data_IF_638432036743
#
_entry.id   IF_638432036743
#
_cell.length_a   1.000
_cell.length_b   1.000
_cell.length_c   1.000
_cell.angle_alpha   90.00
_cell.angle_beta   90.00
_cell.angle_gamma   90.00
#
_symmetry.space_group_name_H-M   'P 1'
#
loop_
_entity.id
_entity.type
_entity.pdbx_description
1 polymer ?
#
# COMPACT_ATOMS: atom_id res chain seq x y z
N UNK A 1 -2.58 -4.76 38.78
CA UNK A 1 -1.48 -4.45 39.11
C UNK A 1 -0.99 -3.39 37.83
N UNK A 2 -1.37 -2.26 37.30
CA UNK A 2 -1.51 -1.40 36.43
C UNK A 2 -0.21 -0.70 36.74
N UNK A 3 0.72 -1.19 36.09
CA UNK A 3 1.81 0.13 35.05
C UNK A 3 0.90 0.31 33.97
N UNK A 4 0.00 1.14 33.97
CA UNK A 4 -0.21 2.51 32.48
C UNK A 4 1.08 2.73 32.27
N UNK A 5 1.72 2.23 31.05
CA UNK A 5 2.56 3.09 29.89
C UNK A 5 2.28 3.85 29.48
N UNK A 6 2.45 5.24 30.40
CA UNK A 6 2.90 6.31 29.93
C UNK A 6 3.25 6.54 28.90
N UNK A 7 2.67 5.99 27.50
CA UNK A 7 3.53 6.15 26.48
C UNK A 7 3.21 8.00 26.05
N UNK A 8 4.79 8.42 25.88
CA UNK A 8 5.35 9.86 25.64
C UNK A 8 4.89 10.07 24.05
N UNK A 9 3.42 10.13 23.94
CA UNK A 9 2.51 10.94 22.59
C UNK A 9 4.22 11.72 21.71
N UNK A 10 4.53 10.78 21.19
CA UNK A 10 5.33 11.73 19.85
C UNK A 10 4.21 12.07 19.11
N UNK A 11 3.87 13.38 19.27
CA UNK A 11 2.73 14.41 18.52
C UNK A 11 3.39 14.00 17.19
N UNK A 12 2.42 13.19 15.96
CA UNK A 12 1.92 13.01 14.81
C UNK A 12 2.17 14.59 14.55
N UNK A 13 1.34 15.64 14.63
CA UNK A 13 0.97 16.78 14.31
C UNK A 13 1.53 17.48 14.96
N UNK A 14 2.36 19.08 15.05
CA UNK A 14 2.67 20.22 16.18
C UNK A 14 1.50 21.00 16.29
N UNK A 15 1.38 22.05 17.11
CA UNK A 15 0.59 22.54 17.48
C UNK A 15 0.36 23.89 16.10
N UNK A 16 1.33 24.05 15.46
CA UNK A 16 1.21 24.52 14.67
C UNK A 16 0.72 24.08 13.33
N UNK A 17 0.74 23.22 12.53
CA UNK A 17 -0.40 22.13 11.96
C UNK A 17 -1.46 21.89 12.48
N UNK A 18 -2.11 21.74 13.42
CA UNK A 18 -3.06 21.80 13.83
C UNK A 18 -3.91 22.59 13.88
N UNK A 19 -3.64 23.96 14.28
CA UNK A 19 -4.05 25.03 13.78
C UNK A 19 -4.31 25.91 12.44
N UNK A 20 -3.13 25.15 11.42
CA UNK A 20 -3.50 25.61 9.97
C UNK A 20 -4.40 24.71 9.94
N UNK A 21 -4.80 23.75 10.12
CA UNK A 21 -6.03 22.48 9.83
C UNK A 21 -7.17 22.95 10.39
N UNK A 22 -7.05 23.43 11.51
CA UNK A 22 -8.46 24.21 12.26
C UNK A 22 -8.97 24.98 11.85
N UNK A 23 -8.27 26.14 11.28
CA UNK A 23 -8.13 27.16 10.18
C UNK A 23 -8.97 27.16 8.97
N UNK A 24 -8.77 26.24 8.30
CA UNK A 24 -9.20 25.89 7.23
C UNK A 24 -10.82 25.36 6.64
N UNK A 25 -11.62 26.02 6.29
CA UNK A 25 -13.09 25.58 5.80
C UNK A 25 -13.64 25.38 3.96
N UNK A 26 -14.18 24.20 4.53
CA UNK A 26 -15.62 24.05 3.13
C UNK A 26 -14.40 22.51 2.82
N UNK A 27 -14.89 22.33 1.60
CA UNK A 27 -14.00 21.39 1.04
C UNK A 27 -12.72 22.14 -0.13
N UNK A 28 -11.79 21.16 0.29
CA UNK A 28 -10.52 21.63 -0.64
C UNK A 28 -10.29 21.10 -2.02
N UNK A 29 -10.30 21.73 -2.84
CA UNK A 29 -9.95 21.84 -4.43
C UNK A 29 -9.01 21.65 -4.73
N UNK A 30 -7.99 21.40 -5.62
CA UNK A 30 -6.82 20.73 -6.07
C UNK A 30 -5.71 21.42 -5.80
N UNK A 31 -5.29 22.89 -5.46
CA UNK A 31 -4.56 23.54 -4.82
C UNK A 31 -4.52 23.40 -3.47
N UNK A 32 -5.61 23.43 -2.70
CA UNK A 32 -5.63 23.44 -1.34
C UNK A 32 -5.23 22.08 -0.91
N UNK A 33 -5.53 21.04 -1.74
CA UNK A 33 -5.09 19.78 -1.30
C UNK A 33 -3.61 19.91 -1.33
N UNK A 34 -3.26 19.71 -2.20
CA UNK A 34 -1.71 19.89 -2.48
C UNK A 34 -0.92 20.85 -1.35
N UNK A 35 -1.06 21.87 -0.78
CA UNK A 35 -0.86 22.27 0.22
C UNK A 35 -1.36 22.34 1.81
N UNK A 36 -2.67 21.62 1.50
CA UNK A 36 -2.13 21.14 2.79
C UNK A 36 -1.95 19.50 3.50
N UNK A 37 -1.39 18.74 2.32
CA UNK A 37 -1.04 17.80 2.35
C UNK A 37 0.40 17.89 2.85
N UNK A 38 0.98 18.72 1.44
CA UNK A 38 2.65 19.62 2.19
C UNK A 38 2.75 20.20 3.61
N UNK A 39 1.75 20.91 3.82
CA UNK A 39 1.66 21.51 5.00
C UNK A 39 1.90 20.34 6.01
N UNK A 40 1.02 19.58 6.49
CA UNK A 40 0.79 18.28 7.30
C UNK A 40 2.10 17.53 7.42
N UNK A 41 2.82 17.33 6.23
CA UNK A 41 3.88 16.51 6.25
C UNK A 41 2.99 14.91 5.60
N UNK A 42 2.10 15.04 4.98
CA UNK A 42 1.31 14.19 4.60
C UNK A 42 1.62 13.32 3.50
N UNK A 43 2.61 12.65 2.99
CA UNK A 43 3.48 12.29 2.06
C UNK A 43 1.98 11.12 0.86
N UNK A 44 2.14 10.94 -0.40
CA UNK A 44 1.44 10.86 -0.94
C UNK A 44 2.27 10.40 -2.61
N UNK A 45 2.03 9.10 -2.78
CA UNK A 45 2.44 8.06 -4.08
C UNK A 45 1.61 7.24 -4.40
N UNK A 46 1.70 6.59 -6.11
CA UNK A 46 0.87 6.44 -7.15
C UNK A 46 1.63 5.01 -7.42
N UNK A 47 1.18 3.80 -7.51
CA UNK A 47 1.57 2.86 -8.20
C UNK A 47 1.36 3.00 -9.92
N UNK A 48 2.57 2.61 -10.44
CA UNK A 48 3.39 2.78 -11.95
C UNK A 48 1.63 2.37 -12.67
N UNK A 49 1.44 1.20 -12.01
CA UNK A 49 0.03 0.66 -12.71
C UNK A 49 -1.31 1.43 -13.00
N UNK A 50 -1.53 2.40 -11.66
CA UNK A 50 -2.63 2.88 -11.40
C UNK A 50 -2.53 4.44 -12.50
N UNK A 51 -1.41 4.61 -12.67
CA UNK A 51 -0.91 5.30 -14.25
C UNK A 51 -1.07 4.84 -15.91
N UNK A 52 -1.46 3.48 -15.96
CA UNK A 52 -1.37 2.99 -16.90
C UNK A 52 -2.60 2.68 -17.69
N UNK A 53 -2.63 1.93 -18.57
CA UNK A 53 -3.80 1.20 -19.33
C UNK A 53 -3.71 -0.06 -18.55
N UNK A 54 -5.20 -0.69 -18.61
CA UNK A 54 -5.80 -1.85 -18.06
C UNK A 54 -6.57 -2.41 -18.58
N UNK A 55 -6.12 -3.84 -18.48
CA UNK A 55 -7.15 -5.21 -19.39
C UNK A 55 -7.84 -5.60 -18.61
N UNK A 56 -8.86 -6.33 -18.74
CA UNK A 56 -9.39 -7.48 -18.27
C UNK A 56 -9.87 -8.76 -19.53
N UNK A 57 -10.87 -9.18 -18.80
CA UNK A 57 -11.67 -10.40 -19.68
C UNK A 57 -12.79 -9.89 -20.93
N UNK A 58 -13.31 -8.87 -20.50
CA UNK A 58 -13.81 -7.73 -21.44
C UNK A 58 -13.19 -6.40 -22.41
N UNK A 59 -11.85 -6.52 -21.62
CA UNK A 59 -11.31 -5.34 -22.71
C UNK A 59 -10.04 -6.08 -22.73
N UNK A 60 -9.39 -7.07 -23.70
CA UNK A 60 -8.10 -7.40 -23.55
C UNK A 60 -7.07 -7.15 -23.72
N UNK A 61 -7.27 -5.80 -24.87
CA UNK A 61 -6.11 -4.69 -25.74
C UNK A 61 -5.78 -4.03 -24.61
N UNK A 62 -6.44 -3.57 -23.66
CA UNK A 62 -6.72 -2.59 -22.90
C UNK A 62 -7.94 -1.63 -23.19
N UNK A 63 -8.10 -0.22 -21.89
CA UNK A 63 -9.35 -0.07 -21.87
C UNK A 63 -9.12 1.71 -23.03
N UNK A 64 -7.39 1.80 -23.16
CA UNK A 64 -7.23 2.92 -23.87
C UNK A 64 -6.66 2.27 -25.17
N UNK A 65 -6.36 1.22 -25.89
CA UNK A 65 -6.12 0.68 -26.95
C UNK A 65 -6.68 1.35 -28.11
N UNK A 66 -7.10 2.08 -28.19
CA UNK A 66 -7.86 2.67 -29.27
C UNK A 66 -7.34 4.20 -29.58
N UNK A 67 -6.87 4.80 -28.52
CA UNK A 67 -5.82 5.98 -28.56
C UNK A 67 -4.66 5.73 -28.60
N UNK A 68 -3.83 6.09 -29.77
CA UNK A 68 -2.84 6.05 -30.30
C UNK A 68 -1.75 6.71 -29.42
N UNK A 69 -2.35 7.70 -28.72
CA UNK A 69 -1.61 8.62 -27.90
C UNK A 69 -1.39 8.82 -26.86
N UNK A 70 -1.75 7.19 -26.32
CA UNK A 70 -1.94 6.75 -24.88
C UNK A 70 -0.59 6.16 -24.32
N UNK A 71 0.55 6.87 -24.06
CA UNK A 71 1.57 5.87 -23.61
C UNK A 71 1.41 4.95 -22.72
N UNK A 72 2.02 3.60 -22.68
CA UNK A 72 1.77 2.63 -21.72
C UNK A 72 3.24 2.79 -20.89
N UNK A 73 4.52 2.84 -21.53
CA UNK A 73 5.66 3.03 -21.02
C UNK A 73 5.47 3.76 -19.55
N UNK A 74 7.29 3.55 -18.92
CA UNK A 74 6.85 4.35 -17.39
C UNK A 74 7.45 5.67 -17.71
N UNK A 75 8.01 6.42 -18.86
CA UNK A 75 7.89 7.94 -18.86
C UNK A 75 6.43 8.26 -18.77
N UNK A 76 5.76 7.59 -19.40
CA UNK A 76 4.10 8.00 -19.70
C UNK A 76 3.72 8.20 -18.32
N UNK A 77 3.66 7.07 -17.89
CA UNK A 77 2.80 6.89 -16.46
C UNK A 77 3.59 7.74 -15.35
N UNK A 78 4.87 8.60 -15.44
CA UNK A 78 5.57 9.31 -14.66
C UNK A 78 4.96 10.88 -14.64
N UNK A 79 4.80 11.10 -16.12
CA UNK A 79 4.21 12.10 -16.57
C UNK A 79 2.37 12.78 -16.26
N UNK A 80 1.56 11.29 -16.07
CA UNK A 80 0.77 11.03 -15.83
C UNK A 80 0.39 11.77 -14.27
N UNK A 81 1.59 10.89 -13.92
CA UNK A 81 1.47 10.48 -12.14
C UNK A 81 1.52 11.95 -11.66
N UNK A 82 2.85 13.05 -12.25
CA UNK A 82 3.12 14.12 -12.31
C UNK A 82 2.07 15.28 -12.15
N UNK A 83 1.30 14.91 -13.87
CA UNK A 83 0.26 15.94 -13.97
C UNK A 83 -1.01 16.01 -12.87
N UNK A 84 -1.27 14.65 -12.40
CA UNK A 84 -2.26 14.45 -11.29
C UNK A 84 -1.86 15.88 -10.03
N UNK A 85 -0.38 16.06 -9.78
CA UNK A 85 0.10 16.38 -8.74
C UNK A 85 0.84 15.51 -7.94
N UNK A 86 1.17 14.18 -7.90
CA UNK A 86 1.94 13.70 -7.42
C UNK A 86 3.36 13.38 -7.77
N UNK A 87 3.88 13.42 -6.75
CA UNK A 87 5.97 13.73 -6.86
C UNK A 87 6.13 12.21 -6.41
N UNK A 88 5.04 11.40 -6.24
CA UNK A 88 6.04 10.14 -5.98
C UNK A 88 5.18 9.08 -6.55
N UNK A 89 6.30 7.70 -6.77
CA UNK A 89 5.93 6.26 -8.01
C UNK A 89 5.82 5.23 -7.05
N UNK A 90 5.25 4.60 -6.99
CA UNK A 90 6.00 2.55 -7.10
C UNK A 90 6.10 2.29 -8.12
N UNK A 91 6.64 1.42 -7.82
CA UNK A 91 6.92 0.33 -9.56
C UNK A 91 6.84 -1.51 -9.31
N UNK A 92 6.73 -2.00 -10.24
CA UNK A 92 6.61 -3.45 -10.15
C UNK A 92 8.26 -3.26 -10.65
N UNK A 93 9.26 -4.37 -9.85
CA UNK A 93 10.68 -4.88 -10.37
C UNK A 93 10.96 -5.01 -12.31
N UNK A 94 9.37 -5.90 -12.59
CA UNK A 94 9.85 -5.76 -14.03
C UNK A 94 9.62 -4.16 -15.14
N UNK A 95 9.31 -3.54 -14.63
CA UNK A 95 9.53 -2.04 -15.08
C UNK A 95 10.82 -2.06 -15.50
N UNK A 96 12.20 -2.56 -14.99
CA UNK A 96 13.69 -2.55 -14.92
C UNK A 96 14.00 -3.69 -15.33
N UNK A 97 13.17 -4.69 -16.70
CA UNK A 97 13.95 -5.55 -16.47
C UNK A 97 13.50 -6.14 -18.19
N UNK A 98 14.43 -6.66 -18.86
CA UNK A 98 14.39 -6.48 -20.50
C UNK A 98 13.10 -7.03 -20.84
N UNK A 99 12.64 -8.10 -20.44
CA UNK A 99 11.67 -8.92 -20.74
C UNK A 99 11.00 -9.61 -19.43
N UNK A 100 9.73 -9.82 -18.90
CA UNK A 100 9.00 -10.13 -17.96
C UNK A 100 9.67 -11.00 -17.27
N UNK A 101 10.26 -11.10 -16.17
CA UNK A 101 11.04 -12.13 -14.93
C UNK A 101 12.13 -12.23 -16.18
N UNK A 102 13.08 -11.79 -16.61
CA UNK A 102 14.38 -11.66 -17.13
C UNK A 102 15.50 -11.26 -16.66
N UNK A 103 16.58 -10.68 -17.12
CA UNK A 103 17.74 -10.28 -16.76
C UNK A 103 17.20 -8.56 -16.33
N UNK A 104 17.70 -8.19 -15.80
CA UNK A 104 17.17 -6.53 -15.08
C UNK A 104 18.23 -5.76 -16.00
N UNK A 105 17.50 -4.88 -16.38
CA UNK A 105 18.43 -3.87 -17.60
C UNK A 105 18.81 -2.49 -16.72
N UNK A 106 20.28 -2.42 -15.90
CA UNK A 106 20.74 -1.45 -15.37
C UNK A 106 20.64 -0.05 -16.41
N UNK A 107 20.97 0.12 -17.22
CA UNK A 107 20.50 0.87 -18.44
C UNK A 107 19.55 1.65 -18.40
N UNK A 108 18.10 0.73 -18.28
CA UNK A 108 16.77 1.36 -18.23
C UNK A 108 16.67 2.34 -16.98
N UNK A 109 17.42 1.61 -15.79
CA UNK A 109 16.98 2.09 -14.10
C UNK A 109 18.27 3.56 -13.90
N UNK A 110 19.17 3.52 -15.08
CA UNK A 110 19.88 4.93 -15.02
C UNK A 110 19.02 5.66 -15.88
N UNK A 111 18.56 5.57 -17.55
CA UNK A 111 17.90 6.60 -17.85
C UNK A 111 16.60 6.87 -17.75
N UNK A 112 15.63 6.20 -16.87
CA UNK A 112 14.77 6.63 -15.48
C UNK A 112 15.48 7.78 -14.71
N UNK A 113 15.98 7.18 -14.04
CA UNK A 113 16.99 8.44 -12.66
C UNK A 113 17.55 9.46 -13.47
N UNK A 114 18.27 9.83 -14.72
CA UNK A 114 18.45 10.77 -14.90
C UNK A 114 17.40 11.05 -16.08
N UNK A 115 16.85 10.70 -16.26
CA UNK A 115 15.78 11.12 -17.31
C UNK A 115 14.28 11.48 -16.62
N UNK A 116 13.74 10.95 -16.77
CA UNK A 116 12.10 11.17 -16.59
C UNK A 116 11.79 11.71 -14.98
N UNK A 117 12.41 10.90 -13.63
CA UNK A 117 12.21 11.46 -12.47
C UNK A 117 12.92 12.35 -12.27
N UNK A 118 14.28 12.42 -12.64
CA UNK A 118 15.03 13.94 -12.50
C UNK A 118 14.36 15.09 -12.97
N UNK A 119 13.94 14.97 -14.40
CA UNK A 119 13.21 16.25 -15.13
C UNK A 119 11.91 16.71 -14.27
N UNK A 120 11.09 15.66 -13.54
CA UNK A 120 10.15 15.73 -13.35
C UNK A 120 10.06 15.84 -11.42
N UNK A 121 11.32 15.70 -10.82
CA UNK A 121 11.25 16.22 -9.55
C UNK A 121 10.50 14.72 -8.73
N UNK A 122 10.48 13.80 -9.30
CA UNK A 122 9.71 13.13 -8.52
C UNK A 122 11.11 11.49 -8.10
N UNK A 123 10.20 11.45 -7.07
CA UNK A 123 11.08 9.76 -6.44
C UNK A 123 10.38 8.21 -6.35
N UNK A 124 10.71 7.44 -6.42
CA UNK A 124 10.42 5.86 -6.35
C UNK A 124 10.32 5.67 -4.52
N UNK A 125 9.63 4.89 -3.88
CA UNK A 125 8.90 5.01 -3.22
C UNK A 125 9.10 3.86 -2.64
N UNK A 126 8.45 2.48 -3.59
CA UNK A 126 8.39 1.03 -3.01
C UNK A 126 8.95 0.41 -4.31
N UNK A 127 9.38 -0.71 -4.41
CA UNK A 127 9.35 -1.86 -5.16
C UNK A 127 8.58 -2.45 -4.97
N UNK A 128 7.27 -2.84 -5.74
CA UNK A 128 6.53 -3.98 -5.47
C UNK A 128 7.03 -5.79 -6.36
N UNK A 129 6.93 -6.27 -6.00
CA UNK A 129 7.46 -7.78 -6.63
C UNK A 129 6.64 -8.62 -7.45
N UNK A 130 6.48 -8.89 -8.93
CA UNK A 130 5.91 -9.76 -9.55
C UNK A 130 6.43 -10.67 -9.73
N UNK A 131 5.45 -11.97 -9.18
CA UNK A 131 5.96 -13.06 -9.31
C UNK A 131 4.37 -14.26 -9.76
N UNK A 132 3.32 -13.45 -10.31
CA UNK A 132 2.17 -14.06 -10.62
C UNK A 132 1.85 -13.57 -11.92
N UNK A 133 2.08 -12.24 -13.07
CA UNK A 133 1.53 -12.29 -14.32
C UNK A 133 2.60 -13.20 -15.49
N UNK A 134 3.73 -13.74 -14.84
CA UNK A 134 4.35 -14.82 -15.56
C UNK A 134 3.54 -15.87 -16.11
N UNK A 135 2.84 -16.55 -16.71
CA UNK A 135 2.61 -17.51 -16.71
C UNK A 135 3.55 -19.17 -16.23
N UNK A 136 4.82 -18.77 -16.02
CA UNK A 136 5.46 -19.85 -15.68
C UNK A 136 5.35 -20.01 -13.77
N UNK A 137 4.82 -19.23 -12.92
CA UNK A 137 4.03 -18.83 -12.17
C UNK A 137 2.89 -18.68 -11.36
N UNK A 138 1.93 -19.71 -12.67
CA UNK A 138 0.34 -19.96 -12.51
C UNK A 138 0.14 -21.02 -11.00
N UNK A 139 0.96 -21.59 -10.83
CA UNK A 139 0.32 -22.30 -9.40
C UNK A 139 1.44 -21.98 -8.12
N UNK A 140 1.75 -20.22 -8.27
CA UNK A 140 2.60 -20.24 -7.18
C UNK A 140 3.86 -19.49 -7.27
N UNK A 141 4.66 -18.38 -6.98
CA UNK A 141 5.99 -18.14 -7.13
C UNK A 141 6.64 -18.51 -5.67
N UNK A 142 6.70 -17.87 -4.82
CA UNK A 142 7.86 -18.61 -3.41
C UNK A 142 6.98 -19.91 -2.99
N UNK A 143 5.52 -19.88 -3.36
CA UNK A 143 5.20 -21.41 -2.52
C UNK A 143 4.93 -22.24 -3.51
N UNK A 144 5.24 -22.05 -4.97
CA UNK A 144 5.46 -22.84 -6.11
C UNK A 144 5.86 -24.39 -5.91
N UNK A 145 4.95 -25.73 -6.40
CA UNK A 145 4.99 -27.18 -5.80
C UNK A 145 6.73 -27.15 -6.29
N UNK A 146 6.67 -26.80 -7.73
CA UNK A 146 7.98 -26.75 -8.17
C UNK A 146 9.13 -25.96 -7.44
N UNK A 147 10.47 -27.26 -6.86
CA UNK A 147 11.24 -26.31 -6.43
C UNK A 147 12.05 -24.98 -6.96
N UNK A 148 12.44 -25.66 -8.68
CA UNK A 148 12.93 -24.57 -9.49
C UNK A 148 12.30 -23.63 -9.31
N UNK A 149 10.96 -23.37 -9.56
CA UNK A 149 10.29 -21.97 -9.99
C UNK A 149 9.94 -21.31 -8.31
N UNK A 150 10.05 -21.67 -7.42
CA UNK A 150 10.62 -21.49 -6.09
C UNK A 150 11.95 -20.86 -6.62
N UNK A 151 12.83 -21.17 -6.76
CA UNK A 151 13.90 -20.80 -6.69
C UNK A 151 14.06 -19.48 -7.69
N UNK A 152 13.49 -19.93 -8.81
CA UNK A 152 13.33 -18.83 -9.73
C UNK A 152 12.79 -17.14 -9.31
N UNK A 153 11.36 -18.01 -8.36
CA UNK A 153 10.84 -16.75 -7.31
C UNK A 153 11.59 -15.88 -6.72
N UNK A 154 12.05 -16.66 -5.73
CA UNK A 154 13.71 -15.80 -4.69
C UNK A 154 14.12 -14.87 -6.10
N UNK A 155 14.68 -15.33 -6.73
CA UNK A 155 15.50 -14.91 -7.72
C UNK A 155 14.89 -13.42 -8.25
N UNK A 156 14.09 -13.24 -8.21
CA UNK A 156 13.07 -12.00 -8.61
C UNK A 156 12.59 -11.00 -7.53
N UNK A 157 12.50 -11.68 -6.09
CA UNK A 157 12.44 -10.85 -4.94
C UNK A 157 13.77 -10.30 -5.07
N UNK A 158 14.91 -11.41 -4.89
CA UNK A 158 16.45 -10.67 -5.09
C UNK A 158 16.48 -9.62 -5.88
N UNK A 159 16.22 -9.66 -7.59
CA UNK A 159 16.23 -8.70 -8.13
C UNK A 159 15.71 -7.58 -7.84
N UNK A 160 14.51 -7.00 -7.06
CA UNK A 160 13.80 -6.05 -6.41
C UNK A 160 14.38 -5.37 -5.38
N UNK A 161 15.31 -6.60 -4.67
CA UNK A 161 16.72 -5.57 -3.56
C UNK A 161 17.72 -5.41 -4.75
N UNK A 162 18.10 -5.52 -5.62
CA UNK A 162 18.96 -4.77 -6.27
C UNK A 162 18.64 -3.48 -6.74
N UNK A 163 17.71 -3.56 -6.95
CA UNK A 163 16.67 -2.18 -7.99
C UNK A 163 16.46 -1.18 -6.65
N UNK A 164 16.03 -2.02 -5.51
CA UNK A 164 15.83 -1.12 -4.09
C UNK A 164 17.42 -0.13 -4.05
N UNK A 165 18.56 -0.60 -4.27
CA UNK A 165 19.65 -0.47 -3.73
C UNK A 165 20.05 0.49 -4.95
N UNK A 166 19.57 -0.17 -6.22
CA UNK A 166 20.61 1.20 -6.72
C UNK A 166 19.64 2.49 -7.23
N UNK A 167 18.43 2.30 -6.88
CA UNK A 167 17.52 3.43 -6.85
C UNK A 167 17.22 3.95 -5.61
N UNK A 168 17.89 3.65 -4.29
CA UNK A 168 17.89 4.15 -3.05
C UNK A 168 16.09 4.17 -2.48
N UNK A 169 15.57 2.89 -2.88
CA UNK A 169 14.30 3.25 -2.86
C UNK A 169 14.54 2.45 -1.08
N UNK A 170 13.46 2.79 -0.55
CA UNK A 170 13.82 2.27 1.41
C UNK A 170 12.50 1.48 1.30
N UNK A 171 11.52 0.53 0.56
CA UNK A 171 10.97 -0.49 0.85
C UNK A 171 10.65 -1.91 -0.52
N UNK A 172 11.01 -2.48 -0.10
CA UNK A 172 10.65 -3.77 -0.61
C UNK A 172 9.42 -4.34 -0.47
N UNK A 173 8.14 -4.28 -1.34
CA UNK A 173 6.73 -4.97 -0.55
C UNK A 173 6.57 -6.72 -1.66
N UNK A 174 6.45 -7.39 -1.07
CA UNK A 174 5.92 -8.62 -1.73
C UNK A 174 4.59 -8.82 -1.14
N UNK A 175 3.35 -8.89 -2.37
CA UNK A 175 2.25 -9.54 -2.20
C UNK A 175 2.51 -10.51 -3.25
N UNK A 176 1.44 -11.89 -2.29
CA UNK A 176 1.95 -13.50 -3.10
C UNK A 176 1.28 -13.47 -4.12
N UNK A 177 0.30 -12.68 -4.36
CA UNK A 177 0.22 -12.77 -6.15
C UNK A 177 -0.33 -14.01 -6.69
N UNK A 178 -0.04 -15.23 -7.31
CA UNK A 178 -0.65 -16.51 -7.59
C UNK A 178 0.18 -17.66 -6.80
N UNK A 179 0.25 -16.85 -5.16
CA UNK A 179 0.74 -18.32 -4.56
C UNK A 179 -0.72 -18.34 -3.42
N UNK A 180 -1.52 -19.89 -3.37
CA UNK A 180 -2.31 -20.21 -2.54
C UNK A 180 -3.05 -21.26 -3.23
N UNK A 181 -4.11 -21.51 -3.45
CA UNK A 181 -5.35 -22.51 -3.93
C UNK A 181 -6.51 -22.04 -4.69
N UNK A 182 -7.10 -22.77 -5.46
CA UNK A 182 -8.15 -22.53 -6.54
C UNK A 182 -9.35 -23.52 -5.75
N UNK A 183 -8.86 -25.16 -5.23
CA UNK A 183 -9.85 -26.10 -5.18
C UNK A 183 -9.20 -26.60 -3.55
N UNK A 184 -9.94 -27.43 -2.52
CA UNK A 184 -9.84 -28.18 -1.14
C UNK A 184 -8.57 -29.03 -1.91
N UNK A 185 -7.65 -29.44 -0.84
CA UNK A 185 -6.39 -30.46 -1.04
C UNK A 185 -5.60 -29.57 -2.19
N UNK A 186 -5.37 -29.05 -3.13
CA UNK A 186 -4.79 -28.65 -4.19
C UNK A 186 -3.17 -28.15 -3.66
N UNK A 187 -3.18 -27.52 -2.48
CA UNK A 187 -1.78 -27.81 -1.44
C UNK A 187 -1.71 -28.03 0.07
N UNK A 188 -0.63 -28.22 0.59
CA UNK A 188 -0.39 -28.59 1.96
C UNK A 188 0.12 -26.97 2.48
N UNK A 189 -0.82 -26.18 3.16
CA UNK A 189 -1.36 -25.02 3.63
C UNK A 189 0.11 -24.73 4.37
N UNK A 190 0.68 -25.31 5.45
CA UNK A 190 1.30 -25.35 6.05
C UNK A 190 3.11 -25.23 5.70
N UNK A 191 3.36 -26.71 4.58
CA UNK A 191 4.59 -26.36 4.21
C UNK A 191 4.57 -25.60 3.07
N UNK A 192 2.96 -24.91 2.17
CA UNK A 192 2.98 -23.69 1.51
C UNK A 192 3.78 -21.86 2.04
N UNK A 193 2.62 -22.01 3.66
CA UNK A 193 3.54 -21.09 4.30
C UNK A 193 5.54 -21.05 4.94
N UNK A 194 5.34 -22.18 4.80
CA UNK A 194 6.74 -22.61 5.78
C UNK A 194 7.92 -21.72 3.85
N UNK A 195 7.80 -22.47 2.82
CA UNK A 195 8.66 -22.02 1.73
C UNK A 195 8.14 -20.55 1.81
N UNK A 196 6.72 -19.90 1.49
CA UNK A 196 6.97 -18.46 1.72
C UNK A 196 8.06 -17.73 2.58
N UNK A 197 7.94 -18.19 4.05
CA UNK A 197 8.13 -17.78 5.19
C UNK A 197 10.13 -17.73 4.81
N UNK A 198 10.68 -18.82 4.41
CA UNK A 198 12.22 -19.15 4.29
C UNK A 198 12.56 -18.81 3.06
N UNK A 199 11.89 -18.12 2.11
CA UNK A 199 12.12 -17.07 0.78
C UNK A 199 12.47 -16.14 1.19
N UNK A 200 11.03 -15.26 2.06
CA UNK A 200 11.07 -13.75 2.60
C UNK A 200 12.34 -13.88 3.92
N UNK A 201 12.97 -14.96 5.15
CA UNK A 201 14.22 -15.13 5.72
C UNK A 201 15.46 -14.66 4.90
N UNK A 202 15.04 -15.29 3.19
CA UNK A 202 16.71 -15.16 2.82
C UNK A 202 16.29 -13.38 2.30
N UNK A 203 15.11 -12.98 1.75
CA UNK A 203 15.41 -11.44 1.24
C UNK A 203 15.48 -10.81 2.48
N UNK A 204 15.11 -10.95 3.45
CA UNK A 204 15.19 -9.97 4.91
C UNK A 204 16.36 -9.62 4.90
N UNK A 205 17.36 -10.90 5.02
CA UNK A 205 18.71 -11.08 5.53
C UNK A 205 19.56 -10.29 4.49
N UNK A 206 19.15 -9.99 3.25
CA UNK A 206 19.74 -9.39 2.22
C UNK A 206 18.90 -7.80 2.09
N UNK A 207 17.90 -7.53 2.46
CA UNK A 207 17.27 -6.13 3.15
C UNK A 207 18.08 -5.32 4.05
N UNK A 208 18.61 -6.21 5.21
CA UNK A 208 19.23 -5.30 6.07
C UNK A 208 20.40 -5.08 6.05
N UNK A 209 21.10 -5.83 5.33
CA UNK A 209 22.49 -5.06 4.72
C UNK A 209 22.56 -3.54 4.05
N UNK A 210 21.11 -3.56 3.41
CA UNK A 210 20.64 -2.28 2.82
C UNK A 210 20.62 -1.13 3.11
N UNK A 211 19.55 -1.94 4.63
CA UNK A 211 18.79 -0.56 5.07
C UNK A 211 17.09 -0.59 4.39
N UNK A 212 17.30 -1.47 3.73
CA UNK A 212 16.17 -1.49 2.85
C UNK A 212 14.92 -2.24 3.63
N UNK A 213 13.70 -1.89 3.78
CA UNK A 213 12.36 -2.61 4.55
C UNK A 213 12.12 -3.36 3.59
N UNK A 214 11.48 -4.55 4.14
CA UNK A 214 10.41 -5.62 3.58
C UNK A 214 8.87 -5.61 4.11
N UNK A 215 8.59 -5.35 3.14
CA UNK A 215 6.63 -5.41 3.70
C UNK A 215 6.12 -6.70 3.00
N UNK A 216 4.87 -7.25 3.77
CA UNK A 216 3.89 -8.31 3.20
C UNK A 216 2.98 -7.81 3.22
N UNK A 217 1.91 -7.79 2.00
CA UNK A 217 1.15 -7.38 1.52
C UNK A 217 -0.38 -8.53 1.88
N UNK A 218 -1.19 -8.93 2.46
CA UNK A 218 -1.95 -9.83 2.87
C UNK A 218 -2.85 -9.12 1.90
N UNK A 219 -3.62 -10.13 1.00
CA UNK A 219 -4.60 -10.81 0.41
C UNK A 219 -5.53 -11.78 0.91
N UNK A 220 -6.93 -12.14 0.94
CA UNK A 220 -7.68 -13.01 0.96
C UNK A 220 -8.05 -14.03 -0.28
N UNK A 221 -7.89 -13.29 -1.48
CA UNK A 221 -8.20 -14.07 -2.48
C UNK A 221 -8.39 -12.71 -3.75
N UNK A 222 -8.52 -13.45 -5.00
CA UNK A 222 -8.27 -12.52 -6.28
C UNK A 222 -9.76 -12.78 -7.18
N UNK A 223 -9.65 -12.30 -7.99
CA UNK A 223 -10.62 -12.43 -8.93
C UNK A 223 -11.26 -13.29 -9.69
N UNK A 224 -10.38 -14.65 -9.31
CA UNK A 224 -10.92 -15.36 -9.90
C UNK A 224 -11.36 -16.75 -8.77
N UNK A 225 -11.26 -16.14 -7.40
CA UNK A 225 -11.56 -17.04 -6.16
C UNK A 225 -10.55 -17.56 -5.65
N UNK A 226 -9.06 -17.55 -5.69
CA UNK A 226 -7.89 -18.11 -5.12
C UNK A 226 -8.46 -17.76 -3.87
N UNK A 227 -7.93 -18.70 -3.15
CA UNK A 227 -7.11 -18.24 -1.72
C UNK A 227 -6.10 -18.78 -1.71
N UNK A 228 -5.30 -17.31 -1.11
CA UNK A 228 -4.30 -16.60 -1.05
C UNK A 228 -3.44 -17.31 -0.13
N UNK A 229 -2.10 -17.49 -0.31
CA UNK A 229 -1.46 -18.13 1.43
C UNK A 229 -1.32 -17.21 2.07
N UNK A 230 -1.59 -15.51 1.97
CA UNK A 230 -1.29 -15.18 3.46
C UNK A 230 -2.46 -14.06 3.13
N UNK A 231 -4.18 -14.82 3.75
CA UNK A 231 -5.29 -14.04 3.40
C UNK A 231 -5.26 -13.00 4.19
N UNK A 232 -4.67 -12.92 5.50
CA UNK A 232 -5.25 -11.54 6.75
C UNK A 232 -4.13 -10.70 7.04
N UNK A 233 -4.25 -9.35 7.46
CA UNK A 233 -3.16 -8.94 8.32
C UNK A 233 -2.62 -9.82 9.62
N UNK A 234 -3.23 -10.62 9.85
CA UNK A 234 -2.71 -11.36 11.30
C UNK A 234 -2.15 -12.54 10.77
N UNK A 235 -2.38 -13.46 9.58
CA UNK A 235 -1.28 -14.17 9.00
C UNK A 235 -0.38 -13.25 8.44
N UNK A 236 -0.13 -12.51 8.08
CA UNK A 236 1.23 -11.17 7.72
C UNK A 236 2.26 -11.02 9.07
N UNK A 237 0.96 -10.44 9.79
CA UNK A 237 2.06 -10.53 11.21
C UNK A 237 2.62 -11.53 11.69
N UNK A 238 1.90 -12.72 12.21
CA UNK A 238 2.90 -14.09 12.18
C UNK A 238 3.55 -14.32 11.47
N UNK A 239 3.87 -14.38 10.03
CA UNK A 239 4.53 -14.24 9.34
C UNK A 239 6.10 -13.83 9.14
N UNK A 240 5.32 -12.39 9.55
CA UNK A 240 6.85 -11.22 9.73
C UNK A 240 7.42 -11.21 10.96
N UNK A 241 6.86 -12.19 12.11
CA UNK A 241 7.19 -12.06 13.50
C UNK A 241 8.52 -13.88 13.51
N UNK A 242 8.17 -14.57 12.15
CA UNK A 242 9.33 -15.54 12.12
C UNK A 242 10.11 -15.05 11.24
N UNK A 243 9.86 -14.52 10.26
CA UNK A 243 10.95 -14.20 9.83
C UNK A 243 12.15 -12.72 9.95
N UNK A 244 11.58 -12.09 10.77
CA UNK A 244 12.43 -11.11 11.82
C UNK A 244 12.79 -11.99 12.96
N UNK A 245 12.50 -13.23 13.31
CA UNK A 245 13.04 -13.81 14.71
C UNK A 245 14.31 -14.68 13.68
N UNK A 246 14.03 -15.07 12.62
CA UNK A 246 15.04 -16.32 11.92
C UNK A 246 16.30 -15.13 11.12
N UNK A 247 16.08 -14.35 10.47
CA UNK A 247 16.82 -13.20 10.04
C UNK A 247 17.51 -12.47 11.24
N UNK A 248 17.43 -11.96 12.35
CA UNK A 248 18.13 -11.13 13.69
C UNK A 248 17.47 -9.90 13.60
N UNK A 249 16.43 -9.52 12.98
CA UNK A 249 15.96 -8.43 13.48
C UNK A 249 14.75 -7.49 13.31
N UNK A 250 14.05 -6.53 13.26
CA UNK A 250 12.94 -6.39 13.55
C UNK A 250 12.21 -5.41 12.01
N UNK A 251 12.83 -6.19 10.77
CA UNK A 251 13.10 -5.12 9.48
C UNK A 251 12.13 -5.71 8.38
N UNK A 252 11.30 -7.10 8.52
CA UNK A 252 9.91 -7.33 7.81
C UNK A 252 8.94 -6.62 8.73
N UNK A 253 8.26 -6.19 8.23
CA UNK A 253 6.74 -5.23 8.67
C UNK A 253 5.46 -5.81 7.62
N UNK A 254 4.79 -4.79 7.51
CA UNK A 254 3.42 -5.19 6.36
C UNK A 254 3.34 -3.67 5.32
N UNK A 255 2.72 -4.26 4.15
CA UNK A 255 2.34 -3.40 3.46
C UNK A 255 0.27 -3.62 4.01
N UNK A 256 -0.43 -2.55 4.13
CA UNK A 256 -1.59 -2.92 4.65
C UNK A 256 -2.85 -1.96 3.21
N UNK A 257 -3.30 -2.69 2.11
CA UNK A 257 -3.80 -2.17 1.36
C UNK A 257 -5.73 -2.21 2.09
N UNK A 258 -6.47 -1.12 2.09
CA UNK A 258 -7.55 -0.33 2.11
C UNK A 258 -8.37 -1.48 1.74
N UNK A 259 -8.45 -1.80 0.75
CA UNK A 259 -9.57 -2.52 -0.18
C UNK A 259 -9.36 -4.19 0.16
N UNK A 260 -8.06 -4.31 0.28
CA UNK A 260 -8.11 -5.94 0.73
C UNK A 260 -8.67 -6.32 2.52
N UNK A 261 -8.56 -4.75 3.23
CA UNK A 261 -9.05 -5.28 4.60
C UNK A 261 -10.80 -5.28 4.08
N UNK A 262 -11.25 -4.45 3.64
CA UNK A 262 -12.60 -4.94 2.93
C UNK A 262 -13.24 -5.90 2.56
N UNK A 263 -12.25 -6.72 1.67
CA UNK A 263 -12.47 -8.10 1.27
C UNK A 263 -12.21 -8.86 2.50
N UNK A 264 -11.83 -8.69 3.40
CA UNK A 264 -11.51 -9.65 4.89
C UNK A 264 -13.04 -9.33 5.64
N UNK A 265 -13.93 -8.64 5.70
CA UNK A 265 -15.03 -8.04 6.29
C UNK A 265 -14.58 -7.53 7.61
N UNK A 266 -13.55 -6.97 8.07
CA UNK A 266 -12.49 -6.53 8.87
C UNK A 266 -12.69 -4.92 8.09
N UNK A 267 -11.61 -3.92 9.58
CA UNK A 267 -11.39 -2.32 9.17
C UNK A 267 -9.89 -2.75 8.92
N UNK A 268 -9.37 -1.67 8.22
CA UNK A 268 -7.74 -1.41 7.99
C UNK A 268 -6.82 -0.38 9.43
N UNK A 269 -8.49 -0.10 10.15
CA UNK A 269 -7.95 0.40 11.25
C UNK A 269 -7.40 -0.94 12.93
N UNK A 270 -8.42 -1.61 12.64
CA UNK A 270 -7.86 -3.31 13.11
C UNK A 270 -6.41 -3.79 12.66
N UNK A 271 -6.51 -3.97 11.75
CA UNK A 271 -5.02 -4.37 11.19
C UNK A 271 -4.00 -3.46 11.51
N UNK A 272 -3.96 -2.04 11.24
CA UNK A 272 -2.90 -1.31 11.56
C UNK A 272 -2.75 -1.43 13.20
N UNK A 273 -4.07 -1.79 14.20
CA UNK A 273 -3.65 -1.44 16.13
C UNK A 273 -3.17 -3.23 15.69
N UNK A 274 -3.52 -4.00 15.14
CA UNK A 274 -3.15 -5.73 15.49
C UNK A 274 -1.49 -5.51 15.03
N UNK A 275 -1.28 -5.03 14.27
CA UNK A 275 0.21 -4.52 13.57
C UNK A 275 1.46 -4.22 14.60
N UNK A 276 0.92 -3.25 15.59
CA UNK A 276 1.21 -2.32 16.61
C UNK A 276 1.42 -3.13 17.81
N UNK A 277 0.09 -3.53 18.02
CA UNK A 277 0.16 -4.92 19.58
C UNK A 277 1.27 -5.60 19.16
N UNK A 278 0.97 -6.72 17.89
CA UNK A 278 2.46 -7.56 17.76
C UNK A 278 3.52 -6.53 18.10
N UNK A 279 3.86 -5.51 18.10
CA UNK A 279 5.33 -5.17 17.42
C UNK A 279 5.94 -4.86 16.03
N UNK A 280 4.93 -5.00 15.56
CA UNK A 280 5.22 -5.34 13.68
C UNK A 280 4.92 -3.99 13.21
N UNK A 281 6.07 -3.57 12.24
CA UNK A 281 5.81 -2.19 11.76
C UNK A 281 4.91 -1.99 10.26
N UNK A 282 3.99 -1.16 9.90
CA UNK A 282 3.68 -0.37 8.70
C UNK A 282 4.47 0.09 8.27
N UNK A 283 4.83 -0.83 7.18
CA UNK A 283 6.01 0.29 6.11
C UNK A 283 5.41 0.97 5.13
N UNK A 284 4.27 0.84 4.69
CA UNK A 284 3.61 1.08 3.25
C UNK A 284 1.80 0.92 3.48
N UNK A 285 1.22 2.00 3.71
CA UNK A 285 -0.54 1.60 3.43
C UNK A 285 -0.64 1.96 1.76
N UNK A 286 -1.77 1.02 1.64
CA UNK A 286 -2.18 1.53 -0.14
C UNK A 286 -3.62 1.90 0.22
N UNK A 287 -4.07 2.93 -0.45
CA UNK A 287 -5.33 3.46 -0.43
C UNK A 287 -5.97 3.83 -1.78
N UNK A 288 -6.90 2.55 -1.87
CA UNK A 288 -8.35 2.64 -2.89
C UNK A 288 -9.32 2.58 -2.25
N UNK A 289 -10.57 2.23 -2.68
CA UNK A 289 -11.74 1.84 -2.14
C UNK A 289 -12.39 0.78 -2.82
N UNK A 290 -13.37 -0.19 -2.01
CA UNK A 290 -14.13 -1.09 -2.43
C UNK A 290 -15.18 -0.95 -1.91
N UNK A 291 -15.93 -2.35 -2.39
CA UNK A 291 -17.46 -2.47 -1.34
C UNK A 291 -17.09 -3.51 -0.42
N UNK A 292 -17.40 -3.53 0.77
CA UNK A 292 -17.11 -4.69 1.48
C UNK A 292 -17.73 -5.80 1.37
N UNK A 293 -17.30 -6.75 1.97
CA UNK A 293 -17.27 -8.57 1.20
C UNK A 293 -17.58 -8.46 -0.46
N UNK A 294 -16.38 -7.69 -0.92
CA UNK A 294 -16.34 -7.63 -2.67
C UNK A 294 -15.47 -8.09 -2.90
N UNK A 295 -14.83 -8.23 -4.42
CA UNK A 295 -13.73 -8.83 -4.94
C UNK A 295 -12.68 -7.47 -4.45
N UNK A 296 -11.82 -6.94 -4.92
CA UNK A 296 -11.03 -5.60 -5.04
C UNK A 296 -11.10 -4.72 -6.12
N UNK A 297 -11.89 -4.30 -6.13
CA UNK A 297 -12.36 -2.96 -6.78
C UNK A 297 -11.32 -2.16 -7.12
N UNK A 298 -10.59 -1.59 -6.17
CA UNK A 298 -9.67 -0.77 -6.72
C UNK A 298 -9.67 0.81 -6.98
N UNK A 299 -10.83 1.09 -6.73
CA UNK A 299 -11.98 2.49 -6.50
C UNK A 299 -10.93 3.33 -6.02
N UNK A 300 -11.38 4.58 -6.79
CA UNK A 300 -10.56 5.92 -6.23
C UNK A 300 -10.81 6.23 -4.77
N UNK A 301 -10.18 6.53 -3.85
CA UNK A 301 -10.14 6.51 -2.46
C UNK A 301 -11.07 7.48 -2.16
N UNK A 302 -12.10 6.99 -0.67
CA UNK A 302 -13.22 7.68 -0.28
C UNK A 302 -14.14 7.80 -0.75
N UNK A 303 -14.87 7.12 -2.03
CA UNK A 303 -15.99 6.74 -2.13
C UNK A 303 -16.86 6.37 -2.14
N UNK A 304 -16.62 5.17 -1.14
CA UNK A 304 -17.81 4.31 -0.86
C UNK A 304 -18.20 4.67 1.01
N UNK A 305 -16.91 4.90 1.42
CA UNK A 305 -17.09 4.84 2.53
C UNK A 305 -16.13 6.15 3.83
N UNK A 306 -17.19 7.35 3.65
CA UNK A 306 -16.51 8.45 4.29
C UNK A 306 -15.73 8.12 5.82
N UNK A 307 -16.68 7.31 6.68
CA UNK A 307 -16.59 7.43 7.77
C UNK A 307 -14.98 6.13 8.11
N UNK A 308 -15.08 5.02 7.38
CA UNK A 308 -14.13 4.18 7.50
C UNK A 308 -12.72 4.86 6.98
N UNK A 309 -13.25 5.48 5.66
CA UNK A 309 -11.78 6.17 5.33
C UNK A 309 -10.95 7.22 6.47
N UNK A 310 -11.80 7.56 7.09
CA UNK A 310 -11.81 8.65 8.27
C UNK A 310 -11.23 8.15 9.27
N UNK A 311 -11.81 7.08 9.47
CA UNK A 311 -11.05 6.33 11.14
C UNK A 311 -9.69 5.59 10.47
N UNK A 312 -9.57 4.99 9.15
CA UNK A 312 -8.43 4.89 9.04
C UNK A 312 -7.17 5.37 9.16
N UNK A 313 -7.20 6.54 8.25
CA UNK A 313 -6.18 8.03 8.16
C UNK A 313 -6.00 8.56 9.66
N UNK A 314 -7.33 8.63 10.52
CA UNK A 314 -6.85 9.10 11.87
C UNK A 314 -5.91 7.76 12.75
N UNK A 315 -6.35 6.16 12.12
CA UNK A 315 -5.85 5.21 13.03
C UNK A 315 -3.85 5.04 12.53
N UNK A 316 -3.61 5.73 11.47
CA UNK A 316 -2.53 5.76 11.05
C UNK A 316 -1.63 6.90 11.65
N UNK A 317 -2.35 8.29 12.04
CA UNK A 317 -1.85 9.15 12.46
C UNK A 317 -1.72 9.12 14.21
N UNK A 318 -2.47 8.46 14.93
CA UNK A 318 -2.64 8.08 16.53
C UNK A 318 -1.02 6.98 16.72
N UNK A 319 -0.70 6.36 15.03
CA UNK A 319 0.22 5.40 14.86
C UNK A 319 1.55 6.25 14.90
N UNK A 320 2.13 7.08 14.65
CA UNK A 320 2.72 8.06 14.16
C UNK A 320 3.32 7.53 12.57
N UNK A 321 2.50 6.85 11.92
CA UNK A 321 2.60 6.35 10.26
C UNK A 321 3.21 7.99 9.41
N UNK A 322 4.43 7.74 9.25
CA UNK A 322 5.27 8.53 8.18
C UNK A 322 5.55 8.51 6.67
N UNK A 323 5.62 7.48 6.74
CA UNK A 323 5.51 7.00 5.19
C UNK A 323 4.37 7.32 4.17
N UNK A 324 4.56 6.65 3.15
CA UNK A 324 3.80 7.78 1.57
C UNK A 324 2.49 6.63 2.04
N UNK A 325 1.81 7.03 1.32
CA UNK A 325 -0.16 6.69 1.11
C UNK A 325 0.42 6.23 -0.15
N UNK A 326 0.40 5.25 -0.53
CA UNK A 326 -0.28 4.90 -2.07
C UNK A 326 -1.37 4.77 -2.87
N UNK A 327 -1.60 5.27 -3.66
CA UNK A 327 -3.01 4.75 -4.58
C UNK A 327 -2.34 3.19 -5.15
N UNK A 328 -3.28 2.32 -5.02
CA UNK A 328 -3.57 1.50 -5.48
C UNK A 328 -4.80 1.22 -6.14
N UNK A 329 -5.20 1.87 -7.43
CA UNK A 329 -6.30 1.86 -7.79
C UNK A 329 -6.19 1.32 -9.18
N UNK A 330 -7.71 0.77 -9.72
CA UNK A 330 -7.81 0.42 -11.01
C UNK A 330 -8.92 0.89 -11.99
N UNK A 331 -8.68 2.05 -12.41
CA UNK A 331 -10.01 2.85 -12.41
C UNK A 331 -10.61 2.45 -14.29
N UNK A 332 -9.87 1.43 -14.83
CA UNK A 332 -10.28 0.70 -16.09
C UNK A 332 -11.14 2.11 -16.79
N UNK A 333 -11.70 2.21 -16.90
CA UNK A 333 -12.51 3.32 -18.03
C UNK A 333 -12.30 4.31 -17.97
N UNK A 334 -11.40 5.42 -16.58
CA UNK A 334 -11.49 6.61 -16.42
C UNK A 334 -10.22 7.17 -17.04
N UNK A 335 -9.99 8.39 -17.84
CA UNK A 335 -8.53 9.10 -17.85
C UNK A 335 -8.01 8.54 -16.59
N UNK A 336 -6.83 8.20 -15.94
CA UNK A 336 -5.63 7.43 -15.57
C UNK A 336 -5.31 8.59 -14.55
N UNK A 337 -4.95 10.73 -15.38
CA UNK A 337 -4.57 11.50 -14.53
C UNK A 337 -6.00 11.79 -13.68
N UNK A 338 -7.07 11.79 -14.25
CA UNK A 338 -7.95 12.72 -13.57
C UNK A 338 -8.64 11.56 -12.55
N UNK A 339 -8.41 10.24 -12.52
CA UNK A 339 -8.82 9.52 -11.39
C UNK A 339 -7.70 9.61 -10.30
N UNK A 340 -6.15 9.85 -10.44
CA UNK A 340 -5.56 9.73 -9.76
C UNK A 340 -5.31 11.39 -9.09
N UNK A 341 -6.07 12.38 -9.43
CA UNK A 341 -6.22 13.67 -9.09
C UNK A 341 -7.27 13.49 -8.12
N UNK A 342 -8.67 12.97 -8.67
CA UNK A 342 -9.15 12.91 -7.94
C UNK A 342 -9.11 11.93 -6.66
N UNK A 343 -8.52 11.39 -6.62
CA UNK A 343 -8.17 10.20 -5.34
C UNK A 343 -7.45 11.10 -4.27
N UNK A 344 -6.46 12.04 -4.53
CA UNK A 344 -5.74 12.58 -4.04
C UNK A 344 -6.62 13.75 -3.51
N UNK A 345 -7.38 14.26 -4.04
CA UNK A 345 -8.14 15.55 -3.52
C UNK A 345 -9.24 15.04 -2.47
N UNK A 346 -9.74 13.80 -2.67
CA UNK A 346 -10.69 12.91 -1.70
C UNK A 346 -9.65 12.86 -0.64
N UNK A 347 -8.34 11.81 -0.43
CA UNK A 347 -7.27 11.68 0.26
C UNK A 347 -7.13 13.19 1.18
N UNK A 348 -6.87 14.06 0.78
CA UNK A 348 -6.36 15.34 0.85
C UNK A 348 -7.73 15.98 1.99
N UNK A 349 -9.07 15.67 1.76
CA UNK A 349 -10.26 16.22 1.96
C UNK A 349 -10.61 15.54 3.69
N UNK A 350 -10.16 13.78 3.29
CA UNK A 350 -10.41 12.88 3.86
C UNK A 350 -9.57 13.03 5.27
N UNK A 351 -8.16 13.25 4.94
CA UNK A 351 -7.24 13.09 6.11
C UNK A 351 -7.43 14.48 6.94
N UNK A 352 -8.09 15.83 6.33
CA UNK A 352 -8.22 16.88 6.85
C UNK A 352 -9.21 16.22 8.07
N UNK A 353 -10.43 15.61 7.82
CA UNK A 353 -11.57 15.37 8.94
C UNK A 353 -10.69 14.36 10.12
N UNK A 354 -9.87 13.68 9.51
CA UNK A 354 -9.16 12.63 10.17
C UNK A 354 -8.24 13.20 11.49
N UNK A 355 -7.40 14.46 10.91
CA UNK A 355 -6.44 15.40 11.39
C UNK A 355 -7.74 16.25 12.34
N UNK A 356 -8.79 16.51 12.37
CA UNK A 356 -9.34 17.53 13.12
C UNK A 356 -10.22 16.13 14.25
N UNK A 357 -9.97 15.33 13.84
CA UNK A 357 -10.88 14.33 15.40
C UNK A 357 -9.85 14.15 15.71
N UNK A 358 -8.10 14.13 15.42
CA UNK A 358 -6.64 13.68 16.24
C UNK A 358 -6.90 14.54 16.58
N UNK A 359 -7.16 16.20 16.71
CA UNK A 359 -6.60 17.48 17.37
C UNK A 359 -7.84 17.02 18.98
N UNK A 360 -8.82 16.44 18.53
CA UNK A 360 -9.57 16.31 19.34
C UNK A 360 -9.84 14.85 19.99
N UNK A 361 -8.56 14.55 20.41
CA UNK A 361 -7.90 13.09 20.98
C UNK A 361 -8.88 12.76 22.49
N UNK A 362 -8.62 13.86 23.53
CA UNK A 362 -9.08 13.59 25.13
C UNK A 362 -10.63 13.67 24.80
N UNK A 363 -11.36 14.05 24.16
CA UNK A 363 -12.53 14.04 23.92
C UNK A 363 -13.38 13.07 23.31
N UNK A 364 -12.62 12.44 22.61
CA UNK A 364 -12.82 11.30 21.74
C UNK A 364 -12.53 9.64 22.76
N UNK A 365 -10.75 10.07 23.55
CA UNK A 365 -10.99 8.94 24.41
C UNK A 365 -11.90 8.99 25.37
N UNK A 366 -12.51 9.92 26.36
CA UNK A 366 -13.50 10.30 27.32
C UNK A 366 -14.50 9.43 26.39
N UNK A 367 -14.78 10.11 25.62
CA UNK A 367 -16.50 9.43 25.30
C UNK A 367 -16.10 7.28 24.66
N UNK A 368 -14.78 7.46 24.38
CA UNK A 368 -14.64 5.44 24.07
C UNK A 368 -14.56 5.21 25.58
N UNK A 369 -14.32 5.79 26.68
CA UNK A 369 -14.40 5.39 28.26
C UNK A 369 -16.12 5.18 28.76
N UNK A 370 -17.30 5.85 27.82
CA UNK A 370 -18.18 5.73 28.52
C UNK A 370 -18.80 4.46 27.57
N UNK A 371 -18.47 4.22 26.44
CA UNK A 371 -18.64 3.03 25.94
C UNK A 371 -19.86 2.75 25.08
N UNK A 372 -20.11 3.58 24.61
CA UNK A 372 -21.68 3.78 23.98
C UNK A 372 -21.73 4.46 22.58
N UNK A 373 -22.45 4.24 21.51
CA UNK A 373 -21.69 4.69 20.48
C UNK A 373 -22.44 5.97 20.48
N UNK A 374 -23.30 6.70 20.50
CA UNK A 374 -23.80 8.47 20.60
C UNK A 374 -22.80 9.05 21.37
N UNK A 375 -22.14 8.59 23.02
CA UNK A 375 -21.24 9.36 23.15
C UNK A 375 -20.10 9.47 21.96
N UNK A 376 -19.30 8.56 21.32
CA UNK A 376 -17.90 8.72 20.39
C UNK A 376 -18.98 9.56 18.79
N UNK A 377 -20.36 9.19 18.29
CA UNK A 377 -21.12 10.18 17.71
C UNK A 377 -21.08 11.33 17.89
N UNK A 378 -21.20 11.53 18.82
CA UNK A 378 -21.23 13.12 19.18
C UNK A 378 -19.96 14.24 19.06
N UNK A 379 -18.84 13.40 19.37
CA UNK A 379 -17.61 13.57 18.82
C UNK A 379 -17.19 13.90 17.84
N UNK A 380 -17.32 12.50 16.89
CA UNK A 380 -17.04 12.59 15.54
C UNK A 380 -17.93 13.06 13.98
N UNK A 381 -19.30 12.82 14.33
CA UNK A 381 -20.37 13.29 13.30
C UNK A 381 -19.90 14.62 13.37
N UNK A 382 -19.90 15.75 13.37
CA UNK A 382 -19.92 17.50 13.72
C UNK A 382 -18.63 17.49 12.56
N UNK A 383 -17.86 16.71 12.75
CA UNK A 383 -16.25 16.47 11.48
C UNK A 383 -16.86 15.58 10.16
N UNK A 384 -17.45 14.35 10.80
CA UNK A 384 -17.90 13.67 9.49
C UNK A 384 -18.64 14.63 8.67
N UNK A 385 -19.89 14.95 9.10
CA UNK A 385 -20.98 15.73 8.34
C UNK A 385 -20.67 16.89 7.84
N UNK A 386 -20.06 18.19 8.89
CA UNK A 386 -19.73 19.42 8.95
C UNK A 386 -18.75 19.39 7.98
#
# INVERSE_FOLDING_TARGET
>A
MGRMIASTFMSRFSAAQLGYAAGLKGYLDRPASLEFLKTMDIKHSVGHWSAGDFCDRFAPPGYHSDDPGFGTDFESQCRRTKAAGVDAIEIHQSVFEKTMNGDLDPAAIERAQRGVLAELGMVVTTCNINTWTNPKFRLGGPCNPDPALRKAALEEVLKGVEICKLMKIPVLSVWPGSDGADYHFQIDYKQSIEWFTEALVTVNKECLKHGIKLAIEPKPYEPRELYMIIPTAASAILVAQQVNKASGGNNCGLTIDYGHQKMEATTASTACDLAAFAGIQVHKFDINDARQGRNDQDLMFGTISIPESVEYLYTTFVRDYRGYYSQDQFTYREDPTRAIERSMINFANLALKAVRIYANQPALDKARQAGTGPDVLDVVSPVLVG
#
